data_IF_817604505048
#
_entry.id   IF_817604505048
#
_cell.length_a   1.000
_cell.length_b   1.000
_cell.length_c   1.000
_cell.angle_alpha   90.00
_cell.angle_beta   90.00
_cell.angle_gamma   90.00
#
_symmetry.space_group_name_H-M   'P 1'
#
loop_
_entity.id
_entity.type
_entity.pdbx_description
1 polymer ?
#
# COMPACT_ATOMS: atom_id res chain seq x y z
N UNK A 1 -14.28 -20.99 38.66
CA UNK A 1 -13.51 -20.07 37.91
C UNK A 1 -12.70 -21.12 37.14
N UNK A 2 -13.13 -21.00 35.74
CA UNK A 2 -12.24 -21.48 34.82
C UNK A 2 -12.39 -20.93 33.39
N UNK A 3 -13.38 -20.30 33.30
CA UNK A 3 -13.95 -19.41 31.72
C UNK A 3 -13.47 -18.63 31.58
N UNK A 4 -12.52 -18.12 31.64
CA UNK A 4 -11.77 -16.93 31.16
C UNK A 4 -10.53 -17.03 30.25
N UNK A 5 -10.11 -18.02 29.98
CA UNK A 5 -8.80 -18.18 28.91
C UNK A 5 -9.20 -18.63 27.92
N UNK A 6 -10.79 -18.89 27.43
CA UNK A 6 -11.56 -19.28 26.08
C UNK A 6 -11.16 -18.26 25.17
N UNK A 7 -11.60 -16.81 25.81
CA UNK A 7 -11.69 -15.44 24.66
C UNK A 7 -10.72 -14.67 24.30
N UNK A 8 -8.97 -15.19 24.68
CA UNK A 8 -7.75 -14.11 23.71
C UNK A 8 -7.46 -14.92 23.29
N UNK A 9 -8.15 -16.28 22.90
CA UNK A 9 -7.42 -17.13 21.43
C UNK A 9 -8.04 -16.18 20.28
N UNK A 10 -8.82 -15.87 20.31
CA UNK A 10 -9.92 -14.98 18.97
C UNK A 10 -9.41 -13.83 18.75
N UNK A 11 -8.65 -12.97 19.36
CA UNK A 11 -8.46 -11.38 18.94
C UNK A 11 -6.96 -11.61 18.28
N UNK A 12 -6.46 -12.66 18.49
CA UNK A 12 -4.85 -12.87 17.46
C UNK A 12 -5.20 -13.26 16.17
N UNK A 13 -6.74 -13.38 16.14
CA UNK A 13 -7.01 -13.38 14.42
C UNK A 13 -7.12 -12.84 13.55
N UNK A 14 -7.07 -11.30 13.75
CA UNK A 14 -7.79 -9.88 13.39
C UNK A 14 -6.73 -9.33 12.49
N UNK A 15 -5.34 -9.97 12.70
CA UNK A 15 -4.33 -9.11 12.37
C UNK A 15 -2.75 -9.03 11.92
N UNK A 16 -2.86 -9.93 10.97
CA UNK A 16 -2.29 -10.35 9.88
C UNK A 16 -2.72 -10.18 8.54
N UNK A 17 -3.23 -9.10 7.89
CA UNK A 17 -3.06 -9.03 6.58
C UNK A 17 -1.67 -9.19 6.24
N UNK A 18 -1.18 -9.96 5.46
CA UNK A 18 0.11 -10.10 4.81
C UNK A 18 -0.03 -8.87 3.44
N UNK A 19 1.04 -7.82 4.09
CA UNK A 19 1.10 -6.98 3.17
C UNK A 19 1.87 -7.69 2.28
N UNK A 20 1.29 -7.46 0.76
CA UNK A 20 2.45 -8.16 -0.09
C UNK A 20 3.20 -7.50 -0.04
N UNK A 21 4.44 -7.78 -0.22
CA UNK A 21 6.03 -6.71 -0.62
C UNK A 21 5.58 -5.87 -1.30
N UNK A 22 5.75 -4.54 -0.63
CA UNK A 22 5.30 -3.34 -1.60
C UNK A 22 6.07 -3.47 -3.12
N UNK A 23 7.11 -3.75 -3.20
CA UNK A 23 8.09 -3.85 -4.11
C UNK A 23 6.96 -4.86 -5.44
N UNK A 24 5.94 -5.99 -5.08
CA UNK A 24 5.26 -7.21 -5.85
C UNK A 24 4.12 -6.04 -6.75
N UNK A 25 3.27 -5.30 -5.92
CA UNK A 25 2.75 -4.69 -6.57
C UNK A 25 3.29 -3.54 -8.18
N UNK A 26 2.07 -3.73 -8.59
CA UNK A 26 2.29 -3.84 -10.66
C UNK A 26 2.57 -2.38 -10.92
N UNK A 27 3.96 -1.28 -11.22
CA UNK A 27 3.93 -0.36 -11.08
C UNK A 27 3.12 0.36 -12.93
N UNK A 28 2.15 1.31 -11.95
CA UNK A 28 1.33 2.38 -13.44
C UNK A 28 2.41 3.03 -14.00
N UNK A 29 3.58 3.84 -13.33
CA UNK A 29 4.42 4.72 -13.94
C UNK A 29 5.74 4.42 -13.16
N UNK A 30 7.30 4.26 -13.86
CA UNK A 30 8.24 4.54 -12.93
C UNK A 30 8.80 5.84 -13.47
N UNK A 31 9.07 6.57 -12.35
CA UNK A 31 9.95 7.69 -12.92
C UNK A 31 11.82 7.40 -12.24
N UNK A 32 13.17 7.96 -12.75
CA UNK A 32 14.07 7.89 -12.25
C UNK A 32 14.30 9.40 -11.71
N UNK A 33 14.72 9.25 -10.32
CA UNK A 33 15.39 10.48 -9.65
C UNK A 33 16.09 10.65 -9.76
N UNK A 34 17.20 11.19 -9.62
CA UNK A 34 18.64 11.42 -9.72
C UNK A 34 19.15 11.15 -8.16
N UNK A 35 18.41 11.62 -6.61
CA UNK A 35 19.13 11.89 -5.72
C UNK A 35 18.36 10.83 -5.19
N UNK A 36 16.87 10.17 -5.47
CA UNK A 36 16.17 9.10 -4.86
C UNK A 36 16.20 8.22 -5.32
N UNK A 37 16.70 7.54 -6.50
CA UNK A 37 16.70 6.47 -7.52
C UNK A 37 15.20 6.46 -8.35
N UNK A 38 14.72 4.85 -7.99
CA UNK A 38 13.35 4.73 -8.78
C UNK A 38 12.25 5.24 -7.71
N UNK A 39 11.44 5.82 -8.46
CA UNK A 39 9.99 6.11 -7.85
C UNK A 39 9.31 5.70 -8.64
N UNK A 40 8.09 4.66 -8.20
CA UNK A 40 6.76 4.17 -8.37
C UNK A 40 5.55 4.96 -8.50
N UNK A 41 5.15 4.44 -9.12
CA UNK A 41 3.25 5.00 -9.34
C UNK A 41 2.88 3.44 -9.05
N UNK A 42 1.96 3.47 -8.03
CA UNK A 42 1.31 2.21 -7.67
C UNK A 42 -0.32 2.58 -7.45
N UNK A 43 -1.27 1.15 -7.78
CA UNK A 43 -2.63 1.10 -7.79
C UNK A 43 -2.95 0.62 -6.61
N UNK A 44 -3.19 0.97 -5.28
CA UNK A 44 -3.36 0.38 -3.71
C UNK A 44 -4.89 0.82 -4.13
N UNK A 45 -5.99 0.08 -3.27
CA UNK A 45 -6.86 0.12 -3.24
C UNK A 45 -7.89 1.07 -3.76
N UNK A 46 -7.39 1.70 -4.73
CA UNK A 46 -8.24 2.59 -5.98
C UNK A 46 -7.42 3.91 -5.78
N UNK A 47 -6.64 4.08 -4.88
CA UNK A 47 -5.44 5.24 -4.33
C UNK A 47 -4.34 4.85 -5.14
N UNK A 48 -3.53 6.26 -6.27
CA UNK A 48 -2.56 6.64 -6.84
C UNK A 48 -1.42 6.49 -5.56
N UNK A 49 -0.76 6.00 -5.26
CA UNK A 49 0.78 6.03 -4.33
C UNK A 49 2.27 6.28 -5.29
N UNK A 50 2.40 6.62 -4.48
CA UNK A 50 3.75 7.06 -4.80
C UNK A 50 5.06 5.94 -3.61
N UNK A 51 5.87 5.27 -4.21
CA UNK A 51 7.05 4.28 -3.76
C UNK A 51 8.19 4.47 -4.25
N UNK A 52 8.67 5.04 -2.77
CA UNK A 52 10.49 4.75 -3.44
C UNK A 52 10.87 3.33 -2.86
N UNK A 53 12.10 3.59 -3.67
CA UNK A 53 12.36 1.91 -3.31
C UNK A 53 13.19 1.60 -1.69
N UNK A 54 13.30 2.94 -1.74
CA UNK A 54 14.02 3.01 0.03
C UNK A 54 13.04 2.74 1.37
N UNK A 55 11.70 2.24 0.85
CA UNK A 55 10.13 1.74 1.75
C UNK A 55 9.46 2.87 1.88
N UNK A 56 9.76 4.27 1.54
CA UNK A 56 9.00 5.66 1.62
C UNK A 56 7.08 5.18 0.33
N UNK A 57 6.16 5.45 1.57
CA UNK A 57 5.31 5.31 0.97
C UNK A 57 4.00 6.63 0.96
N UNK A 58 3.62 7.02 -0.31
CA UNK A 58 2.60 8.47 0.42
C UNK A 58 1.57 7.94 -1.04
N UNK A 59 0.39 8.46 -0.86
CA UNK A 59 -0.90 8.77 -1.28
C UNK A 59 0.01 10.32 -2.42
N UNK A 60 -0.62 9.75 -3.78
CA UNK A 60 -0.13 11.03 -5.07
C UNK A 60 -1.35 12.02 -4.72
N UNK A 61 -0.87 13.44 -4.48
CA UNK A 61 -1.94 14.61 -4.21
C UNK A 61 -1.20 15.25 -5.47
N UNK A 62 -2.78 16.23 -5.61
CA UNK A 62 -2.35 17.42 -6.63
C UNK A 62 -2.03 18.45 -5.12
N UNK A 63 -2.10 19.74 -6.38
CA UNK A 63 -1.82 20.89 -5.74
C UNK A 63 -3.34 21.52 -4.93
N UNK A 64 -4.11 21.06 -5.11
CA UNK A 64 -5.10 21.02 -3.75
C UNK A 64 -5.32 19.89 -2.45
N UNK A 65 -4.69 19.10 -2.56
CA UNK A 65 -4.78 18.27 -1.62
C UNK A 65 -5.93 17.01 -2.01
N UNK A 66 -6.08 16.66 -3.29
CA UNK A 66 -6.40 16.03 -3.42
C UNK A 66 -5.75 14.52 -3.74
N UNK A 67 -6.54 13.28 -3.58
CA UNK A 67 -5.77 12.26 -3.94
C UNK A 67 -6.10 11.61 -4.93
N UNK A 68 -4.78 11.24 -5.70
CA UNK A 68 -5.41 10.73 -7.43
C UNK A 68 -5.97 9.71 -6.75
N UNK A 69 -7.05 8.75 -7.58
CA UNK A 69 -7.76 7.41 -7.69
C UNK A 69 -7.23 7.01 -9.03
N UNK A 70 -7.32 5.45 -8.84
CA UNK A 70 -7.29 4.54 -9.89
C UNK A 70 -8.24 3.63 -9.79
N UNK A 71 -8.60 3.12 -11.38
CA UNK A 71 -9.26 1.63 -11.45
C UNK A 71 -8.70 0.66 -10.92
N UNK A 72 -9.10 0.00 -10.39
CA UNK A 72 -8.17 -1.63 -10.11
C UNK A 72 -8.58 -2.56 -11.34
N UNK A 73 -9.33 -2.15 -12.37
CA UNK A 73 -9.64 -2.71 -13.09
C UNK A 73 -9.27 -3.03 -14.86
N UNK A 74 -7.93 -2.14 -14.66
CA UNK A 74 -7.47 -1.53 -16.22
C UNK A 74 -5.95 -2.42 -16.00
N UNK A 75 -5.57 -3.64 -15.92
CA UNK A 75 -4.68 -4.33 -16.02
C UNK A 75 -4.92 -5.67 -17.34
N UNK A 76 -4.82 -5.73 -18.67
CA UNK A 76 -4.98 -6.45 -19.42
C UNK A 76 -4.37 -7.62 -19.04
#
# INVERSE_FOLDING_TARGET
MKKIAVICTALLLAGCIEKAPLNDIQPIKRYQVSAYGELKEVCIDGVVYLLLIKGGITPKINANYDVYICNQSTNP
#
